data_IF_320696450734
#
_entry.id   IF_320696450734
#
_cell.length_a   1.000
_cell.length_b   1.000
_cell.length_c   1.000
_cell.angle_alpha   90.00
_cell.angle_beta   90.00
_cell.angle_gamma   90.00
#
_symmetry.space_group_name_H-M   'P 1'
#
loop_
_entity.id
_entity.type
_entity.pdbx_description
1 polymer ?
#
# COMPACT_ATOMS: atom_id res chain seq x y z
N UNK A 1 -7.06 23.58 20.82
CA UNK A 1 -5.77 24.63 20.24
C UNK A 1 -4.60 23.94 20.15
N UNK A 2 -4.19 23.52 18.52
CA UNK A 2 -3.16 22.72 18.17
C UNK A 2 -3.00 21.78 19.10
N UNK A 3 -3.86 20.63 18.89
CA UNK A 3 -3.20 19.23 18.90
C UNK A 3 -2.69 18.74 17.33
N UNK A 4 -1.26 18.40 17.66
CA UNK A 4 -0.23 18.15 16.48
C UNK A 4 -0.67 16.86 16.28
N UNK A 5 -1.09 16.41 14.80
CA UNK A 5 -1.51 15.06 14.50
C UNK A 5 -0.22 14.49 14.31
N UNK A 6 -0.19 13.41 15.12
CA UNK A 6 1.09 12.93 15.78
C UNK A 6 1.70 11.58 14.52
N UNK A 7 0.50 11.51 13.59
CA UNK A 7 1.17 10.72 12.36
C UNK A 7 1.86 11.66 11.02
N UNK A 8 1.40 13.32 11.42
CA UNK A 8 1.84 14.00 10.80
C UNK A 8 3.38 14.30 11.41
N UNK A 9 3.82 14.19 12.79
CA UNK A 9 4.87 14.12 13.51
C UNK A 9 5.86 12.81 12.95
N UNK A 10 4.82 11.41 12.69
CA UNK A 10 5.65 10.56 12.44
C UNK A 10 6.21 11.02 11.26
N UNK A 11 5.22 10.89 10.10
CA UNK A 11 5.81 10.63 8.52
C UNK A 11 6.56 12.45 8.37
N UNK A 12 6.34 13.39 9.00
CA UNK A 12 7.84 14.20 9.12
C UNK A 12 9.22 14.03 9.51
N UNK A 13 8.76 13.25 10.31
CA UNK A 13 10.01 12.20 11.30
C UNK A 13 10.91 11.72 10.30
N UNK A 14 10.15 11.15 9.66
CA UNK A 14 10.54 9.69 8.51
C UNK A 14 10.85 10.56 7.37
N UNK A 15 10.45 11.66 6.67
CA UNK A 15 10.75 12.79 5.75
C UNK A 15 12.27 13.66 6.38
N UNK A 16 11.94 13.80 7.22
CA UNK A 16 13.03 14.99 7.89
C UNK A 16 14.25 13.92 8.32
N UNK A 17 14.16 12.89 8.71
CA UNK A 17 15.72 12.05 8.72
C UNK A 17 16.14 11.19 7.85
N UNK A 18 15.38 10.49 7.09
CA UNK A 18 15.27 10.00 5.77
C UNK A 18 16.14 11.23 4.58
N UNK A 19 15.93 12.78 4.70
CA UNK A 19 16.26 13.79 4.28
C UNK A 19 17.80 13.72 4.69
N UNK A 20 17.65 13.69 6.54
CA UNK A 20 19.18 14.05 6.86
C UNK A 20 19.93 12.89 6.18
N UNK A 21 19.94 11.73 6.57
CA UNK A 21 20.71 10.46 6.38
C UNK A 21 21.29 10.45 4.68
N UNK A 22 19.97 10.54 3.43
CA UNK A 22 20.69 11.10 2.13
C UNK A 22 21.46 11.84 2.42
N UNK A 23 21.52 12.86 3.43
CA UNK A 23 22.64 14.16 2.86
C UNK A 23 24.12 13.78 3.18
N UNK A 24 24.00 12.94 4.91
CA UNK A 24 25.09 12.40 5.57
C UNK A 24 25.92 10.94 4.05
N UNK A 25 24.93 10.34 3.45
CA UNK A 25 25.41 9.79 2.26
C UNK A 25 25.97 9.90 1.22
N UNK A 26 25.60 11.80 0.81
CA UNK A 26 25.86 12.44 -0.40
C UNK A 26 27.33 12.70 -0.13
N UNK A 27 27.95 12.63 1.25
CA UNK A 27 28.93 13.27 2.02
C UNK A 27 30.31 11.82 2.16
N UNK A 28 29.52 10.64 1.70
CA UNK A 28 30.35 9.33 2.06
C UNK A 28 30.88 8.96 0.57
N UNK A 29 31.49 9.56 0.04
CA UNK A 29 32.62 8.90 -0.87
C UNK A 29 34.12 9.55 -0.78
N UNK A 30 34.73 8.59 -0.97
CA UNK A 30 36.41 8.92 -0.87
C UNK A 30 37.10 9.91 -1.99
N UNK A 31 37.78 10.90 -1.73
CA UNK A 31 38.74 12.03 -2.56
C UNK A 31 39.13 12.32 -1.60
N UNK A 32 40.90 12.35 -1.85
CA UNK A 32 42.35 12.78 -1.58
C UNK A 32 42.31 14.07 -0.77
N UNK A 33 42.97 14.18 0.44
CA UNK A 33 42.96 15.43 1.02
C UNK A 33 44.27 16.11 0.51
N UNK A 34 43.70 17.07 -0.29
CA UNK A 34 44.41 18.61 -0.52
C UNK A 34 44.50 19.51 -0.74
N UNK A 35 44.84 20.27 0.39
CA UNK A 35 45.28 21.86 0.19
C UNK A 35 43.87 22.67 0.68
N UNK A 36 43.86 23.63 1.97
CA UNK A 36 43.26 24.40 2.33
C UNK A 36 42.98 25.95 1.72
N UNK A 37 42.19 26.18 1.24
CA UNK A 37 41.49 28.13 2.43
C UNK A 37 40.70 28.79 1.77
N UNK A 38 39.96 29.25 2.40
CA UNK A 38 39.02 30.60 2.82
C UNK A 38 38.49 31.29 1.36
N UNK A 39 37.32 31.74 2.05
CA UNK A 39 36.15 33.16 1.68
C UNK A 39 35.27 33.33 0.58
N UNK A 40 34.37 33.59 0.72
CA UNK A 40 33.53 33.91 0.06
C UNK A 40 33.24 36.17 0.51
N UNK A 41 33.99 36.20 -0.92
CA UNK A 41 34.47 37.75 -0.55
C UNK A 41 34.25 38.81 -1.70
N UNK A 42 32.83 39.97 -1.69
CA UNK A 42 32.33 40.82 -2.32
C UNK A 42 33.46 41.43 -3.40
N UNK A 43 32.69 41.33 -4.56
CA UNK A 43 32.78 42.87 -5.43
C UNK A 43 33.94 43.64 -6.30
N UNK A 44 33.60 43.29 -7.65
CA UNK A 44 33.68 45.07 -8.70
C UNK A 44 34.85 44.35 -9.41
N UNK A 45 35.08 43.84 -10.62
CA UNK A 45 34.96 44.40 -11.72
C UNK A 45 36.47 44.63 -12.91
N UNK A 46 36.36 44.48 -13.98
CA UNK A 46 37.78 45.33 -14.95
C UNK A 46 38.45 44.08 -15.71
N UNK A 47 37.77 44.12 -16.83
CA UNK A 47 38.71 43.92 -18.15
C UNK A 47 40.43 44.55 -18.21
N UNK A 48 41.20 43.84 -18.43
CA UNK A 48 41.48 43.89 -20.06
C UNK A 48 42.46 42.55 -20.99
N UNK A 49 42.42 42.61 -22.07
CA UNK A 49 42.87 41.84 -23.24
C UNK A 49 44.33 41.36 -22.92
N UNK A 50 43.97 39.94 -23.63
CA UNK A 50 45.45 39.80 -24.78
C UNK A 50 46.65 39.65 -24.95
N UNK A 51 47.14 39.45 -25.57
CA UNK A 51 47.07 38.52 -27.19
C UNK A 51 48.07 36.68 -27.02
N UNK A 52 48.14 36.59 -28.05
CA UNK A 52 49.07 35.33 -28.65
C UNK A 52 50.20 33.96 -27.94
N UNK A 53 50.08 33.38 -28.65
CA UNK A 53 50.38 32.70 -30.14
C UNK A 53 50.48 30.98 -30.04
N UNK A 54 50.84 30.37 -30.74
CA UNK A 54 50.89 28.83 -31.45
C UNK A 54 51.83 28.33 -31.98
N UNK A 55 52.18 26.90 -31.74
CA UNK A 55 52.51 26.14 -32.75
C UNK A 55 51.81 24.83 -32.65
N UNK A 56 51.82 23.75 -33.86
CA UNK A 56 52.34 23.99 -35.14
C UNK A 56 52.46 22.61 -35.54
N UNK A 57 51.79 21.72 -36.37
CA UNK A 57 51.14 21.19 -37.31
C UNK A 57 52.10 19.98 -38.09
N UNK A 58 51.32 19.03 -38.18
CA UNK A 58 51.44 17.85 -39.50
C UNK A 58 50.49 17.28 -39.72
N UNK A 59 49.75 16.88 -41.20
CA UNK A 59 50.16 16.47 -42.31
C UNK A 59 50.28 15.19 -42.22
N UNK A 60 49.48 14.33 -43.47
CA UNK A 60 48.54 14.48 -44.88
C UNK A 60 47.80 13.40 -44.61
N UNK A 61 46.13 13.09 -45.15
CA UNK A 61 45.10 13.40 -46.90
C UNK A 61 45.79 12.10 -48.07
N UNK A 62 45.07 11.91 -48.30
CA UNK A 62 43.75 12.43 -49.46
C UNK A 62 42.90 10.69 -49.72
N UNK A 63 41.92 11.17 -50.03
CA UNK A 63 40.83 10.87 -51.49
C UNK A 63 39.43 11.48 -51.15
N UNK A 64 38.70 11.85 -51.84
CA UNK A 64 37.93 12.18 -52.81
C UNK A 64 37.24 10.92 -53.27
N UNK A 65 35.82 11.46 -54.03
CA UNK A 65 35.02 12.54 -54.58
C UNK A 65 34.28 12.45 -55.50
N UNK A 66 33.13 12.77 -55.80
CA UNK A 66 32.22 12.70 -57.19
C UNK A 66 30.76 13.57 -57.20
N UNK A 67 30.12 13.92 -58.25
CA UNK A 67 28.92 14.83 -57.96
C UNK A 67 28.18 14.65 -59.61
N UNK A 68 26.69 15.24 -58.83
CA UNK A 68 25.64 15.41 -59.84
C UNK A 68 24.89 15.80 -59.81
N UNK A 69 23.86 16.96 -59.67
CA UNK A 69 23.60 17.74 -60.89
C UNK A 69 22.37 16.84 -61.68
N UNK A 70 21.43 17.45 -62.68
CA UNK A 70 20.97 19.20 -62.66
C UNK A 70 19.82 19.52 -61.84
N UNK A 71 18.73 19.65 -61.63
CA UNK A 71 18.36 21.00 -62.86
C UNK A 71 17.52 22.07 -62.32
N UNK A 72 16.38 22.87 -63.16
CA UNK A 72 14.87 23.41 -62.98
C UNK A 72 14.25 23.77 -63.98
N UNK A 73 12.95 24.23 -63.38
CA UNK A 73 12.12 25.43 -64.25
C UNK A 73 10.61 25.16 -63.54
N UNK A 74 10.12 25.93 -63.23
CA UNK A 74 9.68 27.66 -63.64
C UNK A 74 8.14 27.65 -64.50
N UNK A 75 7.10 28.20 -63.86
CA UNK A 75 5.79 28.72 -64.09
C UNK A 75 6.02 29.07 -65.20
N UNK A 76 3.92 28.77 -65.56
CA UNK A 76 3.65 29.89 -65.31
C UNK A 76 1.75 29.76 -65.43
N UNK A 77 1.07 30.56 -64.91
CA UNK A 77 -0.15 31.02 -65.07
C UNK A 77 -1.11 31.28 -66.33
N UNK A 78 -2.21 30.86 -66.27
CA UNK A 78 -3.61 31.41 -67.02
C UNK A 78 -4.79 31.12 -66.09
N UNK A 79 -5.55 32.37 -66.22
CA UNK A 79 -6.90 32.34 -66.45
C UNK A 79 -7.85 31.91 -66.90
N UNK A 80 -9.22 31.52 -66.74
CA UNK A 80 -10.32 31.35 -67.66
C UNK A 80 -11.94 31.35 -66.84
N UNK A 81 -12.78 31.91 -67.23
CA UNK A 81 -13.74 31.93 -66.39
C UNK A 81 -15.10 31.88 -67.40
N UNK A 82 -15.90 30.66 -67.19
CA UNK A 82 -17.12 30.79 -67.50
C UNK A 82 -18.14 30.10 -66.46
N UNK A 83 -19.63 30.36 -66.95
CA UNK A 83 -20.74 30.16 -65.79
C UNK A 83 -21.86 30.81 -66.35
N UNK A 84 -23.07 30.69 -66.08
CA UNK A 84 -23.70 29.98 -64.83
C UNK A 84 -24.95 28.63 -65.23
N UNK A 85 -25.13 27.81 -65.01
CA UNK A 85 -26.20 27.17 -64.71
C UNK A 85 -26.90 26.53 -63.38
N UNK A 86 -28.03 26.97 -62.84
CA UNK A 86 -29.34 26.34 -62.16
C UNK A 86 -28.56 25.71 -60.67
N UNK A 87 -29.38 26.52 -59.77
CA UNK A 87 -29.97 25.96 -58.56
C UNK A 87 -30.31 24.24 -58.48
N UNK A 88 -29.59 23.48 -57.71
CA UNK A 88 -30.82 22.26 -57.17
C UNK A 88 -29.89 21.22 -56.48
N UNK A 89 -29.25 21.61 -55.02
CA UNK A 89 -28.51 20.45 -54.43
C UNK A 89 -28.03 20.79 -53.04
N UNK A 90 -28.24 22.34 -52.91
CA UNK A 90 -28.25 22.61 -51.76
C UNK A 90 -28.52 22.47 -49.97
N UNK A 91 -29.11 21.14 -50.23
CA UNK A 91 -30.01 20.91 -49.51
C UNK A 91 -29.98 19.37 -48.82
N UNK A 92 -28.89 18.69 -48.24
CA UNK A 92 -28.98 17.17 -47.48
C UNK A 92 -27.30 17.25 -46.83
N UNK A 93 -27.79 16.57 -45.62
CA UNK A 93 -26.03 16.15 -45.06
C UNK A 93 -25.58 16.85 -44.32
N UNK A 94 -26.06 18.04 -43.61
CA UNK A 94 -25.43 18.95 -42.45
C UNK A 94 -26.16 18.13 -41.47
N UNK A 95 -25.72 16.39 -40.98
CA UNK A 95 -26.18 16.08 -39.74
C UNK A 95 -25.06 16.52 -38.52
N UNK A 96 -25.95 17.23 -38.01
CA UNK A 96 -25.25 18.27 -36.74
C UNK A 96 -24.97 16.76 -35.92
N UNK A 97 -23.77 16.54 -35.36
CA UNK A 97 -23.33 15.82 -34.20
C UNK A 97 -24.15 16.41 -33.06
N UNK A 98 -25.26 16.41 -32.73
CA UNK A 98 -25.50 16.45 -31.31
C UNK A 98 -24.48 16.34 -30.53
N UNK A 99 -23.65 16.76 -29.67
CA UNK A 99 -22.74 16.45 -28.69
C UNK A 99 -23.23 15.27 -27.62
N UNK A 100 -23.28 14.31 -27.69
CA UNK A 100 -23.60 13.29 -27.05
C UNK A 100 -23.52 13.17 -25.42
N UNK A 101 -24.49 13.38 -24.89
CA UNK A 101 -24.58 13.83 -23.59
C UNK A 101 -23.05 13.09 -22.78
N UNK A 102 -22.23 13.22 -22.22
CA UNK A 102 -21.02 12.22 -21.66
C UNK A 102 -21.71 11.73 -20.66
N UNK A 103 -21.52 10.00 -21.41
CA UNK A 103 -22.19 9.22 -20.97
C UNK A 103 -21.89 8.81 -19.59
N UNK A 104 -22.29 8.86 -18.30
CA UNK A 104 -22.34 9.13 -16.94
C UNK A 104 -21.50 7.52 -16.40
N UNK A 105 -20.30 8.05 -16.41
CA UNK A 105 -19.17 6.66 -15.92
C UNK A 105 -19.94 6.95 -14.22
N UNK A 106 -20.82 5.74 -13.64
CA UNK A 106 -20.64 6.00 -12.22
C UNK A 106 -18.85 5.22 -11.97
N UNK A 107 -18.56 5.69 -10.59
CA UNK A 107 -17.53 4.66 -10.23
C UNK A 107 -18.04 3.30 -9.83
N UNK A 108 -17.70 1.75 -10.42
CA UNK A 108 -17.52 1.30 -10.35
C UNK A 108 -18.08 0.28 -9.04
N UNK A 109 -19.44 -0.79 -8.80
CA UNK A 109 -19.95 -1.19 -7.87
C UNK A 109 -18.61 -1.75 -6.70
N UNK A 110 -17.42 -2.63 -6.95
CA UNK A 110 -16.75 -3.21 -6.58
C UNK A 110 -14.97 -3.02 -7.91
N UNK A 111 -14.01 -3.11 -6.85
CA UNK A 111 -13.04 -3.62 -7.63
C UNK A 111 -12.29 -4.16 -6.44
N UNK A 112 -11.74 -4.95 -7.48
CA UNK A 112 -10.66 -6.50 -6.47
C UNK A 112 -9.36 -5.69 -6.08
N UNK A 113 -9.01 -5.91 -5.09
CA UNK A 113 -7.42 -5.01 -3.97
C UNK A 113 -6.56 -5.90 -4.94
N UNK A 114 -5.72 -4.66 -5.14
CA UNK A 114 -4.41 -4.70 -5.23
C UNK A 114 -3.88 -5.68 -4.44
N UNK A 115 -3.16 -6.51 -4.56
CA UNK A 115 -2.45 -7.64 -3.31
C UNK A 115 -1.01 -7.25 -3.34
N UNK A 116 -0.46 -7.73 -2.00
CA UNK A 116 1.42 -7.73 -2.00
C UNK A 116 1.82 -9.15 -1.73
N UNK A 117 3.05 -8.94 -2.58
CA UNK A 117 4.20 -10.05 -2.24
C UNK A 117 4.47 -9.65 -1.05
N UNK A 118 5.36 -11.00 0.28
CA UNK A 118 6.48 -10.60 1.28
C UNK A 118 7.54 -10.64 0.50
N UNK A 119 8.44 -9.71 1.36
CA UNK A 119 9.63 -9.41 0.65
C UNK A 119 10.31 -9.02 2.17
N UNK A 120 11.81 -9.92 2.26
CA UNK A 120 12.69 -9.64 3.31
C UNK A 120 13.36 -7.82 3.31
N UNK A 121 13.12 -7.55 2.74
CA UNK A 121 13.70 -5.94 2.37
C UNK A 121 12.65 -5.17 1.72
N UNK A 122 12.41 -4.00 1.45
CA UNK A 122 11.68 -3.34 0.82
C UNK A 122 13.14 -2.57 -0.34
N UNK A 123 12.34 -2.81 -1.11
CA UNK A 123 13.18 -2.45 -2.92
C UNK A 123 14.16 -1.58 -2.69
N UNK A 124 14.91 -1.35 -3.20
CA UNK A 124 15.62 0.24 -3.53
C UNK A 124 15.47 0.58 -5.29
N UNK A 125 15.86 2.10 -5.50
CA UNK A 125 15.59 2.54 -6.84
C UNK A 125 14.63 3.68 -7.32
N UNK A 126 14.48 4.16 -7.91
CA UNK A 126 14.01 5.55 -8.27
C UNK A 126 12.24 4.99 -8.79
N UNK A 127 12.46 3.87 -9.56
CA UNK A 127 11.31 3.25 -9.53
C UNK A 127 9.96 3.16 -8.79
N UNK A 128 10.70 2.81 -7.08
CA UNK A 128 9.89 2.45 -6.41
C UNK A 128 9.43 3.55 -5.55
N UNK A 129 8.10 3.62 -4.98
CA UNK A 129 7.86 4.29 -3.55
C UNK A 129 7.20 3.78 -2.55
N UNK A 130 7.55 4.34 -1.37
CA UNK A 130 7.44 3.59 0.14
C UNK A 130 6.51 4.38 0.86
N UNK A 131 5.58 3.74 1.32
CA UNK A 131 4.51 4.01 2.53
C UNK A 131 4.68 3.38 3.32
N UNK A 132 4.41 3.76 4.44
CA UNK A 132 4.30 3.10 5.89
C UNK A 132 3.21 1.44 6.24
N UNK A 133 3.61 0.82 6.12
CA UNK A 133 2.47 -0.31 6.21
C UNK A 133 1.56 -0.21 7.93
N UNK A 134 0.19 0.73 7.52
CA UNK A 134 -0.55 0.63 8.34
C UNK A 134 -0.99 -0.79 8.97
N UNK A 135 -1.98 -0.88 10.13
CA UNK A 135 -2.09 -1.58 10.69
C UNK A 135 -3.93 -1.45 11.15
N UNK A 136 -4.78 -2.29 10.12
CA UNK A 136 -6.09 -2.05 10.46
C UNK A 136 -7.02 -2.71 9.17
N UNK A 137 -8.15 -2.34 8.69
CA UNK A 137 -9.05 -3.20 7.75
C UNK A 137 -8.93 -2.03 6.60
N UNK A 138 -8.43 -3.33 5.78
CA UNK A 138 -8.49 -2.44 3.88
C UNK A 138 -9.94 -2.15 3.73
N UNK A 139 -10.16 -0.71 3.22
CA UNK A 139 -11.39 -0.44 3.04
C UNK A 139 -11.27 0.36 1.76
N UNK A 140 -12.42 -0.08 0.65
CA UNK A 140 -12.58 0.91 -0.34
C UNK A 140 -13.58 1.58 -0.28
N UNK A 141 -13.29 3.38 0.00
CA UNK A 141 -14.23 4.65 -0.12
C UNK A 141 -14.86 4.38 -1.49
N UNK A 142 -15.86 3.88 -1.58
CA UNK A 142 -16.92 4.58 -2.75
C UNK A 142 -18.10 5.63 -2.65
N UNK A 143 -17.40 6.99 -3.29
CA UNK A 143 -18.37 8.10 -2.89
C UNK A 143 -19.29 8.04 -4.80
N UNK A 144 -20.41 8.25 -4.48
CA UNK A 144 -21.30 8.30 -6.18
C UNK A 144 -22.16 9.40 -5.61
N UNK A 145 -22.43 10.63 -5.64
CA UNK A 145 -22.82 11.38 -4.70
C UNK A 145 -23.01 12.11 -3.47
N UNK A 146 -24.33 12.11 -2.75
CA UNK A 146 -24.78 10.93 -1.66
C UNK A 146 -24.81 9.40 -1.61
N UNK A 147 -24.55 8.49 -2.13
CA UNK A 147 -24.25 7.37 -1.86
C UNK A 147 -22.64 6.71 -1.75
N UNK A 148 -22.77 6.80 -0.47
CA UNK A 148 -20.99 6.64 -0.12
C UNK A 148 -21.09 5.18 0.65
N UNK A 149 -20.12 4.44 0.25
CA UNK A 149 -19.90 3.32 0.56
C UNK A 149 -18.35 2.89 1.12
N UNK A 150 -18.77 2.35 2.63
CA UNK A 150 -17.22 1.81 3.01
C UNK A 150 -16.93 0.06 2.38
N UNK A 151 -16.59 -0.04 1.62
CA UNK A 151 -16.93 -1.66 0.96
C UNK A 151 -15.15 -2.50 1.37
N UNK A 152 -15.34 -3.83 2.22
CA UNK A 152 -14.05 -4.70 2.53
C UNK A 152 -12.93 -4.30 1.29
N UNK A 153 -12.20 -5.33 1.84
CA UNK A 153 -11.26 -6.28 0.97
C UNK A 153 -11.98 -7.41 0.03
N UNK A 154 -13.43 -7.69 0.98
CA UNK A 154 -14.50 -8.65 -0.08
C UNK A 154 -15.48 -8.28 -0.60
N UNK A 155 -15.46 -6.96 -0.87
CA UNK A 155 -16.84 -6.24 -1.48
C UNK A 155 -17.99 -6.26 -0.19
N UNK A 156 -17.79 -7.03 0.93
CA UNK A 156 -18.99 -6.81 2.00
C UNK A 156 -19.13 -4.88 2.39
N UNK A 157 -20.00 -4.19 2.14
CA UNK A 157 -20.79 -2.94 3.07
C UNK A 157 -20.92 -2.63 4.32
N UNK A 158 -19.64 -2.24 4.76
CA UNK A 158 -19.57 -2.30 6.22
C UNK A 158 -19.85 -0.30 6.79
N UNK A 159 -20.51 -0.06 5.66
CA UNK A 159 -20.67 1.28 6.12
C UNK A 159 -21.62 2.07 6.71
N UNK A 160 -22.37 0.76 7.42
CA UNK A 160 -23.72 1.09 8.77
C UNK A 160 -22.44 0.96 10.11
N UNK A 161 -21.41 0.15 10.27
CA UNK A 161 -20.77 0.64 11.24
C UNK A 161 -20.03 1.79 11.42
N UNK A 162 -19.58 2.82 10.48
CA UNK A 162 -18.67 3.97 10.35
C UNK A 162 -18.87 4.81 9.93
N UNK A 163 -20.23 5.43 10.58
CA UNK A 163 -20.83 6.50 10.37
C UNK A 163 -20.19 7.87 10.46
N UNK A 164 -19.34 8.04 10.98
CA UNK A 164 -18.35 8.73 11.27
C UNK A 164 -17.37 8.94 10.07
N UNK A 165 -16.90 7.93 9.38
CA UNK A 165 -15.80 7.62 8.13
C UNK A 165 -16.51 8.13 7.49
N UNK A 166 -18.16 7.65 6.95
CA UNK A 166 -19.04 8.21 5.86
C UNK A 166 -19.28 9.60 5.89
N UNK A 167 -19.27 10.28 7.31
CA UNK A 167 -19.39 11.70 7.56
C UNK A 167 -18.05 12.32 6.99
N UNK A 168 -17.03 12.16 7.13
CA UNK A 168 -16.16 13.07 6.28
C UNK A 168 -15.54 12.25 5.35
N UNK A 169 -15.71 11.28 4.80
CA UNK A 169 -15.59 10.80 3.59
C UNK A 169 -16.74 11.95 2.30
N UNK A 170 -17.36 12.65 3.13
CA UNK A 170 -18.77 13.21 2.29
C UNK A 170 -18.42 14.57 2.04
N UNK A 171 -16.97 15.09 3.48
CA UNK A 171 -16.85 16.60 3.35
C UNK A 171 -15.24 16.40 2.07
N UNK A 172 -15.12 15.69 1.62
CA UNK A 172 -14.04 15.40 0.09
C UNK A 172 -14.59 16.27 -1.03
N UNK A 173 -13.85 17.09 -1.63
CA UNK A 173 -14.30 18.20 -2.53
C UNK A 173 -14.59 17.12 -3.76
N UNK A 174 -15.19 16.53 -3.97
CA UNK A 174 -15.96 15.32 -5.11
C UNK A 174 -16.69 14.98 -5.20
N UNK A 175 -17.78 15.09 -6.32
CA UNK A 175 -18.77 14.48 -6.61
C UNK A 175 -18.71 12.80 -6.66
N UNK A 176 -17.86 12.22 -7.40
CA UNK A 176 -18.06 10.57 -7.82
C UNK A 176 -16.22 10.60 -7.08
N UNK A 177 -16.16 9.48 -6.71
CA UNK A 177 -14.76 8.89 -6.35
C UNK A 177 -14.56 6.86 -5.91
N UNK A 178 -13.55 7.14 -6.28
CA UNK A 178 -13.60 5.66 -5.56
C UNK A 178 -11.78 5.32 -4.91
N UNK A 179 -11.78 5.26 -3.66
CA UNK A 179 -10.32 5.67 -3.16
C UNK A 179 -10.29 3.99 -2.28
N UNK A 180 -9.02 3.69 -2.70
CA UNK A 180 -8.36 2.49 -1.73
C UNK A 180 -7.57 3.19 -0.88
N UNK A 181 -8.16 1.90 0.78
CA UNK A 181 -7.19 2.81 2.03
C UNK A 181 -7.19 2.18 3.26
N UNK A 182 -6.64 2.20 3.88
CA UNK A 182 -6.57 1.48 5.58
C UNK A 182 -7.62 2.08 6.43
N UNK A 183 -8.59 1.49 7.09
CA UNK A 183 -9.54 1.90 8.10
C UNK A 183 -8.58 1.56 9.73
N UNK A 184 -8.00 2.25 10.29
CA UNK A 184 -6.98 1.88 11.44
C UNK A 184 -7.84 2.62 12.78
N UNK A 185 -7.44 1.94 14.05
CA UNK A 185 -7.63 2.71 15.09
C UNK A 185 -6.04 3.42 15.39
N UNK A 186 -6.01 4.46 15.57
CA UNK A 186 -4.66 5.15 16.26
C UNK A 186 -4.08 4.81 17.31
N UNK A 187 -2.88 4.86 18.41
CA UNK A 187 -2.45 4.81 19.30
C UNK A 187 -2.11 6.71 19.53
N UNK A 188 -1.87 6.94 20.99
CA UNK A 188 -1.56 8.56 20.90
C UNK A 188 -0.11 8.83 20.60
N UNK A 189 0.57 7.38 20.41
CA UNK A 189 2.38 7.58 19.59
C UNK A 189 1.81 7.92 17.64
N UNK A 190 0.88 8.03 17.57
CA UNK A 190 0.43 8.09 16.40
C UNK A 190 0.92 6.25 15.52
N UNK A 191 1.15 5.58 16.52
CA UNK A 191 0.84 3.68 15.61
C UNK A 191 0.12 3.34 15.45
N UNK A 192 -0.54 2.37 14.61
CA UNK A 192 -1.77 2.41 13.90
C UNK A 192 -1.96 0.74 14.70
N UNK A 193 -3.12 0.12 15.31
CA UNK A 193 -3.23 -1.22 16.69
C UNK A 193 -4.56 -1.50 15.63
N UNK A 194 -4.29 -2.55 15.32
CA UNK A 194 -5.28 -3.36 15.30
C UNK A 194 -6.26 -3.84 15.88
N UNK A 195 -5.97 -4.21 17.16
CA UNK A 195 -6.55 -5.04 18.68
C UNK A 195 -7.61 -3.52 18.76
N UNK A 196 -7.01 -2.41 19.09
CA UNK A 196 -7.41 -1.40 19.39
C UNK A 196 -8.67 -1.13 18.32
N UNK A 197 -8.17 -1.30 17.22
CA UNK A 197 -9.90 -1.07 15.98
C UNK A 197 -10.89 -2.01 16.26
N UNK A 198 -10.79 -3.39 16.69
CA UNK A 198 -11.64 -4.28 16.94
C UNK A 198 -12.45 -4.35 18.36
N UNK A 199 -11.84 -3.46 19.57
CA UNK A 199 -12.46 -3.56 20.00
C UNK A 199 -13.60 -2.03 20.15
N UNK A 200 -12.59 -1.22 19.27
CA UNK A 200 -13.17 -0.16 18.70
C UNK A 200 -14.31 -0.51 18.08
N UNK A 201 -14.56 -1.60 17.14
CA UNK A 201 -15.84 -2.09 16.38
C UNK A 201 -16.20 -3.09 16.71
N UNK A 202 -15.98 -3.61 18.06
CA UNK A 202 -17.13 -4.53 18.93
C UNK A 202 -17.86 -3.70 20.30
N UNK A 203 -17.55 -2.58 20.31
CA UNK A 203 -18.17 -1.96 21.50
C UNK A 203 -19.04 -0.57 20.85
N UNK A 204 -18.80 -0.99 19.77
CA UNK A 204 -19.65 0.19 18.56
C UNK A 204 -18.87 1.72 18.59
N UNK A 205 -17.50 1.93 19.46
CA UNK A 205 -17.23 3.42 19.32
C UNK A 205 -16.11 3.30 18.59
N UNK A 206 -16.94 3.48 17.16
CA UNK A 206 -15.71 3.86 15.99
C UNK A 206 -15.71 5.17 15.32
N UNK A 207 -16.28 6.18 16.26
CA UNK A 207 -15.38 7.55 15.92
C UNK A 207 -14.21 8.01 15.79
N UNK A 208 -13.31 7.30 16.08
CA UNK A 208 -11.80 7.76 16.60
C UNK A 208 -11.22 6.83 15.88
N UNK A 209 -11.66 6.36 14.57
CA UNK A 209 -11.10 5.69 13.84
C UNK A 209 -10.97 6.12 12.66
N UNK A 210 -9.21 6.42 12.03
CA UNK A 210 -8.94 7.11 10.55
C UNK A 210 -8.87 6.50 9.34
N UNK A 211 -9.05 6.70 8.65
CA UNK A 211 -8.68 6.17 7.24
C UNK A 211 -8.13 6.62 6.07
N UNK A 212 -7.00 6.14 6.05
CA UNK A 212 -5.50 6.18 5.24
C UNK A 212 -5.61 6.03 4.14
N UNK A 213 -6.38 7.36 3.14
CA UNK A 213 -6.25 7.27 1.49
C UNK A 213 -5.02 6.94 1.20
N UNK A 214 -4.85 5.77 0.10
CA UNK A 214 -3.38 5.13 -0.55
C UNK A 214 -3.24 5.57 -2.11
N UNK A 215 -4.27 5.05 -2.12
CA UNK A 215 -4.81 5.23 -4.00
C UNK A 215 -6.05 5.57 -4.14
N UNK A 216 -6.53 6.14 -5.76
CA UNK A 216 -7.25 6.58 -6.21
C UNK A 216 -7.28 6.04 -7.96
N UNK A 217 -8.27 5.28 -8.01
CA UNK A 217 -9.18 4.29 -8.88
C UNK A 217 -9.91 4.96 -9.45
N UNK A 218 -11.04 6.08 -9.54
CA UNK A 218 -11.73 7.00 -10.21
C UNK A 218 -12.16 8.48 -9.56
N UNK A 219 -11.94 9.37 -10.27
CA UNK A 219 -12.55 10.13 -9.66
C UNK A 219 -13.42 11.45 -10.93
N UNK A 220 -14.96 11.84 -10.65
CA UNK A 220 -15.98 12.52 -11.52
C UNK A 220 -15.63 12.59 -12.78
N UNK A 221 -16.18 11.10 -12.87
CA UNK A 221 -16.34 10.95 -14.32
C UNK A 221 -14.80 9.81 -15.01
N UNK A 222 -13.80 10.14 -14.50
CA UNK A 222 -12.55 9.30 -15.29
C UNK A 222 -12.59 8.27 -14.26
N UNK A 223 -12.34 7.27 -14.57
CA UNK A 223 -11.44 6.11 -14.70
C UNK A 223 -9.93 6.18 -14.38
N UNK A 224 -9.23 6.51 -13.43
CA UNK A 224 -7.53 7.15 -13.75
C UNK A 224 -7.20 5.38 -13.34
N UNK A 225 -7.26 4.46 -13.04
CA UNK A 225 -6.56 3.69 -12.37
C UNK A 225 -5.83 2.78 -13.39
N UNK A 226 -6.07 2.93 -15.12
CA UNK A 226 -4.78 2.61 -15.91
C UNK A 226 -3.68 3.85 -15.83
N UNK A 227 -3.80 5.18 -14.97
CA UNK A 227 -2.50 6.20 -15.23
C UNK A 227 -1.49 5.23 -14.53
N UNK A 228 -0.08 5.98 -14.24
CA UNK A 228 0.59 5.80 -13.28
C UNK A 228 0.73 5.89 -12.09
N UNK A 229 0.97 4.87 -11.19
CA UNK A 229 0.29 5.62 -9.52
C UNK A 229 1.13 7.09 -8.97
N UNK A 230 1.92 7.59 -9.54
CA UNK A 230 2.32 8.99 -9.30
C UNK A 230 1.64 9.75 -9.31
N UNK A 231 0.56 9.62 -10.76
CA UNK A 231 -0.43 10.39 -11.15
C UNK A 231 -1.75 10.28 -10.42
N UNK A 232 -2.10 9.01 -9.87
CA UNK A 232 -3.20 8.60 -8.99
C UNK A 232 -3.30 9.47 -7.53
N UNK A 233 -1.47 8.94 -7.39
CA UNK A 233 -1.33 9.82 -5.48
C UNK A 233 -1.44 10.96 -5.96
N UNK A 234 -1.07 12.13 -7.12
CA UNK A 234 -1.01 13.56 -6.61
C UNK A 234 -1.81 13.70 -6.95
N UNK A 235 -3.34 13.05 -8.04
CA UNK A 235 -4.75 13.61 -7.97
C UNK A 235 -5.76 13.17 -6.66
N UNK A 236 -4.84 12.44 -5.86
CA UNK A 236 -5.37 12.31 -4.65
C UNK A 236 -4.71 12.91 -3.51
N UNK A 237 -3.30 13.54 -3.55
CA UNK A 237 -3.07 14.39 -2.59
C UNK A 237 -3.53 15.55 -2.75
N UNK A 238 -4.38 16.06 -4.26
CA UNK A 238 -5.15 17.23 -4.11
C UNK A 238 -6.41 17.05 -3.28
N UNK A 239 -6.95 16.07 -3.18
CA UNK A 239 -7.97 16.00 -2.27
C UNK A 239 -8.28 16.15 -0.57
N UNK A 240 -6.99 16.48 -0.43
CA UNK A 240 -6.28 16.49 1.22
C UNK A 240 -6.00 18.05 1.21
N UNK A 241 -6.10 19.22 0.66
CA UNK A 241 -5.62 20.22 0.81
C UNK A 241 -5.97 20.98 1.99
N UNK A 242 -6.45 20.41 3.31
CA UNK A 242 -6.88 21.00 3.92
C UNK A 242 -7.42 19.69 5.18
N UNK A 243 -6.52 20.01 6.35
CA UNK A 243 -6.92 19.06 7.53
C UNK A 243 -8.61 18.51 7.56
N UNK A 244 -8.67 17.13 7.84
CA UNK A 244 -10.48 16.74 7.73
C UNK A 244 -10.02 15.59 8.64
N UNK A 245 -10.91 15.65 9.96
CA UNK A 245 -11.02 14.80 10.93
C UNK A 245 -11.48 13.49 10.78
N UNK A 246 -10.61 12.28 11.46
CA UNK A 246 -10.78 11.14 10.42
C UNK A 246 -10.16 10.29 9.61
N UNK A 247 -9.93 11.86 8.19
CA UNK A 247 -9.25 11.43 6.86
C UNK A 247 -8.04 11.58 7.03
N UNK A 248 -6.89 10.98 5.99
CA UNK A 248 -5.49 10.93 6.33
C UNK A 248 -5.13 10.34 4.55
N UNK A 249 -4.18 11.57 4.17
CA UNK A 249 -3.34 11.16 2.79
C UNK A 249 -2.55 10.12 3.64
N UNK A 250 -2.40 9.15 2.78
CA UNK A 250 -1.30 8.08 2.72
C UNK A 250 0.14 9.03 1.70
N UNK A 251 0.96 9.54 2.67
CA UNK A 251 2.42 10.30 2.06
C UNK A 251 3.04 9.15 2.14
N UNK A 252 4.33 9.32 0.71
CA UNK A 252 5.39 8.44 0.60
C UNK A 252 6.82 8.99 0.31
N UNK A 253 7.47 8.29 -0.09
CA UNK A 253 8.99 8.64 -0.08
C UNK A 253 9.15 7.44 -1.24
N UNK A 254 10.60 7.94 -2.30
CA UNK A 254 11.00 7.59 -3.59
C UNK A 254 12.65 7.32 -3.02
N UNK A 255 12.66 5.91 -3.66
CA UNK A 255 14.20 5.42 -3.86
C UNK A 255 14.31 4.45 -2.79
N UNK A 256 15.15 4.74 -1.32
CA UNK A 256 15.72 3.78 -0.19
C UNK A 256 14.83 3.31 0.30
N UNK A 257 13.84 2.53 -0.32
CA UNK A 257 13.53 1.54 0.89
C UNK A 257 14.21 1.04 2.01
N UNK A 258 15.13 0.53 1.79
CA UNK A 258 15.68 0.00 2.89
C UNK A 258 16.16 0.99 4.04
N UNK A 259 16.17 2.23 4.01
CA UNK A 259 16.38 3.17 5.20
C UNK A 259 14.77 3.54 5.49
N UNK A 260 14.18 3.51 4.62
CA UNK A 260 12.62 3.66 4.76
C UNK A 260 11.86 2.52 6.01
N UNK A 261 12.72 1.53 5.57
CA UNK A 261 12.21 0.21 6.29
C UNK A 261 12.69 0.32 7.75
N UNK A 262 14.04 0.85 7.45
CA UNK A 262 14.70 0.25 8.70
C UNK A 262 14.17 1.60 9.84
N UNK A 263 13.61 3.12 8.98
CA UNK A 263 13.42 4.02 10.15
C UNK A 263 12.04 3.88 10.82
N UNK A 264 10.85 3.20 9.80
CA UNK A 264 9.82 2.66 9.95
C UNK A 264 9.93 1.66 11.12
N UNK A 265 10.68 0.76 11.15
CA UNK A 265 10.84 0.02 12.50
C UNK A 265 11.29 0.22 13.48
N UNK A 266 12.25 1.41 13.50
CA UNK A 266 12.58 2.31 14.52
C UNK A 266 11.75 2.85 15.01
N UNK A 267 10.79 3.34 14.45
CA UNK A 267 9.50 3.84 15.45
C UNK A 267 8.21 3.01 15.28
N UNK A 268 8.63 1.74 15.62
CA UNK A 268 7.61 0.66 15.83
C UNK A 268 6.52 0.41 14.78
N UNK A 269 6.27 1.13 13.48
CA UNK A 269 5.43 1.01 12.57
C UNK A 269 5.59 -0.46 11.79
N UNK A 270 4.24 -1.25 11.40
CA UNK A 270 4.62 -2.72 10.62
C UNK A 270 5.21 -2.78 9.94
N UNK A 271 5.82 -2.15 9.12
CA UNK A 271 7.03 -2.10 7.80
C UNK A 271 6.32 -1.16 7.04
N UNK A 272 6.91 -1.29 5.73
CA UNK A 272 6.67 -0.83 4.47
C UNK A 272 6.08 -1.36 3.26
N UNK A 273 4.86 -1.12 2.40
CA UNK A 273 4.39 -1.10 1.39
C UNK A 273 5.40 -0.14 0.75
N UNK A 274 6.67 -1.56 -0.71
CA UNK A 274 6.82 -0.57 -1.67
C UNK A 274 5.90 -0.84 -3.08
N UNK A 275 5.75 0.24 -3.45
CA UNK A 275 4.91 0.35 -4.91
C UNK A 275 6.33 0.67 -5.81
N UNK A 276 5.44 0.19 -7.55
CA UNK A 276 6.20 0.71 -8.55
C UNK A 276 5.25 1.77 -8.75
N UNK A 277 6.12 2.96 -8.89
CA UNK A 277 5.85 4.29 -9.68
C UNK A 277 4.86 4.15 -10.78
N UNK A 278 5.75 3.84 -11.73
CA UNK A 278 5.13 3.81 -13.46
C UNK A 278 3.67 3.14 -13.69
N UNK A 279 3.30 2.50 -12.41
CA UNK A 279 2.40 1.36 -12.73
C UNK A 279 0.90 1.52 -12.67
N UNK A 280 0.27 0.96 -13.23
CA UNK A 280 -1.49 1.13 -13.44
C UNK A 280 -1.89 0.06 -12.20
N UNK A 281 -2.78 0.36 -11.85
CA UNK A 281 -3.40 -0.31 -10.74
C UNK A 281 -3.99 -1.98 -11.24
N UNK A 282 -3.67 -3.43 -10.59
CA UNK A 282 -3.84 -4.45 -11.34
C UNK A 282 -4.27 -5.01 -10.06
N UNK A 283 -5.81 -5.48 -10.24
CA UNK A 283 -6.54 -6.22 -9.55
C UNK A 283 -6.08 -7.72 -8.80
N UNK A 284 -5.76 -8.31 -7.64
CA UNK A 284 -5.31 -9.51 -7.91
C UNK A 284 -3.72 -9.92 -7.46
N UNK A 285 -2.70 -8.81 -8.93
CA UNK A 285 -1.44 -8.66 -8.47
C UNK A 285 -0.81 -8.71 -7.14
N UNK A 286 0.34 -9.06 -7.17
CA UNK A 286 1.13 -9.20 -5.94
C UNK A 286 2.36 -8.92 -6.73
N UNK A 287 3.30 -8.50 -8.06
CA UNK A 287 4.33 -8.17 -8.00
C UNK A 287 4.74 -7.12 -8.19
N UNK A 288 3.53 -6.27 -8.76
CA UNK A 288 3.51 -4.29 -8.87
C UNK A 288 3.57 -3.65 -7.40
N UNK A 289 2.77 -4.00 -6.39
CA UNK A 289 3.28 -3.64 -4.91
C UNK A 289 3.92 -5.14 -4.18
N UNK A 290 4.51 -4.95 -3.05
CA UNK A 290 5.37 -5.79 -1.96
C UNK A 290 5.77 -5.35 -0.74
N UNK A 291 5.55 -5.64 0.08
CA UNK A 291 5.10 -5.69 1.45
C UNK A 291 6.31 -6.10 2.13
N UNK A 292 7.07 -5.26 3.32
CA UNK A 292 7.92 -5.54 3.62
C UNK A 292 7.67 -5.15 5.33
N UNK A 293 8.42 -6.20 6.32
CA UNK A 293 7.70 -5.51 7.84
C UNK A 293 8.86 -5.78 8.74
N UNK A 294 8.78 -5.43 9.91
CA UNK A 294 9.84 -5.38 10.54
C UNK A 294 9.56 -5.80 11.85
N UNK A 295 8.60 -7.10 12.43
CA UNK A 295 8.21 -8.10 12.65
C UNK A 295 7.59 -9.26 11.81
N UNK A 296 8.37 -10.24 12.16
CA UNK A 296 7.32 -11.32 11.42
C UNK A 296 5.86 -11.67 11.92
N UNK A 297 4.78 -11.47 10.88
CA UNK A 297 2.91 -10.68 11.46
C UNK A 297 2.59 -11.71 10.59
N UNK A 298 2.01 -12.81 10.45
CA UNK A 298 1.07 -13.39 9.54
C UNK A 298 -0.28 -14.17 10.05
N UNK A 299 -1.15 -14.11 9.26
CA UNK A 299 -2.19 -14.50 8.94
C UNK A 299 -2.56 -16.42 10.11
N UNK A 300 -2.86 -16.62 10.67
CA UNK A 300 -3.40 -18.13 11.13
C UNK A 300 -4.60 -18.63 11.40
N UNK A 301 -4.88 -19.53 10.82
CA UNK A 301 -6.52 -20.27 11.45
C UNK A 301 -6.54 -20.84 12.68
N UNK A 302 -7.65 -19.97 13.43
CA UNK A 302 -7.93 -21.10 14.75
C UNK A 302 -8.31 -22.33 14.69
N UNK A 303 -8.11 -23.90 14.95
CA UNK A 303 -8.28 -24.66 14.67
C UNK A 303 -8.59 -25.88 16.40
N UNK A 304 -8.05 -25.09 17.45
CA UNK A 304 -8.73 -25.14 18.50
C UNK A 304 -8.61 -24.16 19.38
N UNK A 305 -8.62 -24.80 21.07
CA UNK A 305 -8.41 -23.92 22.20
C UNK A 305 -7.92 -24.78 23.05
N UNK A 306 -6.47 -24.39 24.16
CA UNK A 306 -6.53 -25.25 25.46
C UNK A 306 -7.55 -24.27 26.37
N UNK A 307 -8.17 -25.59 26.95
CA UNK A 307 -8.53 -24.85 28.99
C UNK A 307 -7.44 -23.94 29.61
N UNK A 308 -7.93 -23.11 30.21
CA UNK A 308 -7.08 -22.17 30.86
C UNK A 308 -6.31 -23.09 32.28
N UNK A 309 -5.27 -21.69 32.43
CA UNK A 309 -4.36 -22.43 33.24
C UNK A 309 -3.75 -21.22 34.51
N UNK A 310 -3.77 -21.62 35.68
CA UNK A 310 -3.98 -20.63 36.52
C UNK A 310 -5.23 -19.80 37.27
N UNK A 311 -4.34 -18.59 37.45
CA UNK A 311 -5.90 -17.38 37.45
C UNK A 311 -6.15 -17.17 36.22
N UNK A 312 -5.97 -17.77 34.93
CA UNK A 312 -6.44 -16.91 33.41
C UNK A 312 -7.97 -17.63 32.96
N UNK A 313 -8.80 -16.82 32.97
CA UNK A 313 -10.33 -17.49 32.50
C UNK A 313 -10.29 -17.44 31.14
N UNK A 314 -11.36 -18.48 30.51
CA UNK A 314 -11.86 -18.76 29.07
C UNK A 314 -10.86 -20.03 28.70
N UNK A 315 -9.88 -19.46 27.51
CA UNK A 315 -8.67 -19.59 27.32
C UNK A 315 -7.58 -20.01 27.88
N UNK A 316 -6.78 -20.99 27.88
CA UNK A 316 -5.25 -20.86 27.98
C UNK A 316 -4.58 -20.22 26.63
N UNK A 317 -4.84 -21.32 25.65
CA UNK A 317 -4.52 -20.29 24.47
C UNK A 317 -4.70 -20.80 23.06
N UNK A 318 -4.74 -20.13 21.88
CA UNK A 318 -5.36 -20.56 21.00
C UNK A 318 -4.21 -21.47 20.03
N UNK A 319 -4.40 -22.89 19.32
CA UNK A 319 -3.84 -23.25 18.40
C UNK A 319 -4.08 -23.05 16.90
N UNK A 320 -3.37 -22.53 16.22
CA UNK A 320 -2.97 -21.69 14.82
C UNK A 320 -3.18 -23.06 14.17
N UNK A 321 -3.34 -23.09 13.03
CA UNK A 321 -2.47 -23.54 11.75
C UNK A 321 -3.21 -22.80 10.46
N UNK A 322 -2.12 -23.46 9.46
CA UNK A 322 -2.55 -22.82 7.76
C UNK A 322 -2.59 -24.07 6.71
N UNK A 323 -3.22 -23.24 5.45
CA UNK A 323 -3.61 -24.63 4.56
C UNK A 323 -2.15 -24.11 4.12
N UNK A 324 -1.57 -26.19 2.97
CA UNK A 324 -0.84 -26.11 2.45
C UNK A 324 -0.77 -25.56 0.81
N UNK A 325 -0.59 -25.73 0.15
CA UNK A 325 -0.99 -25.61 -1.56
C UNK A 325 -1.87 -26.47 -2.04
N UNK A 326 -1.65 -27.94 -1.24
CA UNK A 326 -2.02 -28.95 -1.80
C UNK A 326 -3.57 -29.18 -0.71
N UNK A 327 -3.98 -28.37 -0.28
CA UNK A 327 -5.05 -27.87 0.59
C UNK A 327 -5.31 -29.03 1.79
N UNK A 328 -3.56 -29.45 2.64
CA UNK A 328 -3.53 -29.64 3.47
C UNK A 328 -4.02 -28.96 5.16
N UNK A 329 -4.42 -28.37 6.25
CA UNK A 329 -4.39 -28.37 6.71
C UNK A 329 -3.28 -28.18 8.39
N UNK A 330 -2.68 -27.50 8.47
CA UNK A 330 -1.27 -27.73 8.91
C UNK A 330 -1.11 -27.46 10.43
N UNK A 331 -0.75 -27.57 11.16
CA UNK A 331 -0.52 -27.08 12.52
C UNK A 331 0.63 -26.23 12.56
N UNK A 332 0.79 -24.99 13.54
CA UNK A 332 1.21 -23.91 13.70
C UNK A 332 1.78 -23.92 14.89
N UNK A 333 1.27 -24.48 16.28
CA UNK A 333 1.79 -24.05 17.41
C UNK A 333 0.73 -22.88 18.44
N UNK A 334 1.08 -22.23 19.22
CA UNK A 334 -0.14 -21.64 19.77
C UNK A 334 0.32 -19.93 20.20
N UNK A 335 -0.51 -19.34 20.34
CA UNK A 335 -1.06 -17.88 20.62
C UNK A 335 -1.56 -17.95 21.91
N UNK A 336 -0.49 -17.78 23.19
CA UNK A 336 -0.72 -17.56 24.17
C UNK A 336 -0.91 -16.12 25.01
N UNK A 337 -0.12 -15.26 24.24
CA UNK A 337 0.37 -13.74 24.34
C UNK A 337 0.07 -13.02 23.62
N UNK A 338 -0.32 -11.35 24.01
CA UNK A 338 -1.37 -10.53 23.40
C UNK A 338 -2.46 -10.67 23.06
N UNK A 339 -3.13 -11.93 24.16
CA UNK A 339 -5.27 -11.63 23.89
C UNK A 339 -5.31 -11.14 25.83
N UNK A 340 -5.94 -10.28 26.04
CA UNK A 340 -6.41 -9.09 26.81
C UNK A 340 -7.81 -10.13 27.77
N UNK A 341 -8.18 -10.13 28.73
CA UNK A 341 -9.44 -10.64 29.82
C UNK A 341 -10.52 -10.70 28.39
N UNK A 342 -11.15 -9.32 28.28
CA UNK A 342 -12.01 -9.41 27.34
C UNK A 342 -11.88 -10.32 26.24
N UNK A 343 -11.05 -9.98 25.49
CA UNK A 343 -10.74 -10.91 24.52
C UNK A 343 -11.24 -11.84 24.33
N UNK A 344 -10.14 -12.45 25.61
CA UNK A 344 -10.82 -14.38 25.94
C UNK A 344 -12.03 -14.50 26.17
N UNK A 345 -12.58 -13.58 26.58
CA UNK A 345 -14.09 -13.97 26.94
C UNK A 345 -14.81 -13.62 25.39
N UNK A 346 -14.22 -12.78 24.25
CA UNK A 346 -15.37 -12.70 23.12
C UNK A 346 -14.87 -13.96 22.30
N UNK A 347 -13.32 -14.60 22.42
CA UNK A 347 -13.29 -15.57 21.58
C UNK A 347 -13.94 -16.32 21.89
N UNK A 348 -14.00 -16.88 23.27
CA UNK A 348 -14.51 -18.02 23.57
C UNK A 348 -15.87 -18.47 23.42
N UNK A 349 -16.60 -16.69 23.31
CA UNK A 349 -18.00 -16.88 22.90
C UNK A 349 -18.28 -16.96 21.33
N UNK A 350 -17.20 -16.69 20.17
CA UNK A 350 -16.66 -17.13 19.31
C UNK A 350 -16.64 -18.15 18.82
N UNK A 351 -15.94 -18.99 19.19
CA UNK A 351 -15.70 -20.24 19.35
C UNK A 351 -16.44 -21.74 19.74
N UNK A 352 -17.15 -21.25 20.69
CA UNK A 352 -17.96 -22.37 21.49
C UNK A 352 -19.02 -22.74 19.97
N UNK A 353 -19.79 -21.69 19.06
CA UNK A 353 -20.47 -22.73 18.26
C UNK A 353 -19.74 -23.33 17.03
N UNK A 354 -18.52 -23.20 16.88
CA UNK A 354 -17.77 -24.00 15.87
C UNK A 354 -17.21 -25.31 16.45
N UNK A 355 -17.01 -25.60 18.11
CA UNK A 355 -16.73 -26.99 18.19
C UNK A 355 -17.20 -27.86 17.66
N UNK A 356 -16.45 -29.08 17.28
CA UNK A 356 -15.62 -30.46 16.88
C UNK A 356 -15.52 -31.27 17.60
N UNK A 357 -16.09 -32.56 17.65
CA UNK A 357 -15.64 -33.96 17.99
C UNK A 357 -13.84 -34.29 18.00
N UNK A 358 -14.12 -34.29 16.49
CA UNK A 358 -12.84 -34.38 15.63
C UNK A 358 -11.61 -33.31 15.58
N UNK A 359 -11.04 -33.60 15.43
CA UNK A 359 -9.25 -32.90 15.27
C UNK A 359 -9.64 -32.44 13.58
N UNK A 360 -9.25 -31.25 13.33
CA UNK A 360 -9.44 -30.99 11.91
C UNK A 360 -8.01 -30.90 10.79
N UNK A 361 -7.01 -30.72 11.88
CA UNK A 361 -6.04 -30.81 11.60
C UNK A 361 -5.47 -32.55 10.48
N UNK A 362 -4.54 -31.98 9.49
CA UNK A 362 -3.86 -33.49 8.64
C UNK A 362 -3.47 -34.20 9.22
N UNK A 363 -2.67 -33.80 10.16
CA UNK A 363 -1.77 -34.65 11.11
C UNK A 363 -1.88 -33.64 12.71
N UNK A 364 -2.42 -34.93 13.56
CA UNK A 364 -2.02 -34.58 15.25
C UNK A 364 -0.72 -33.42 15.59
N UNK A 365 -1.15 -32.29 16.18
CA UNK A 365 0.22 -31.58 16.67
C UNK A 365 1.05 -32.49 17.57
N UNK A 366 2.53 -31.98 17.41
CA UNK A 366 3.37 -33.02 18.69
C UNK A 366 3.18 -32.59 19.82
N UNK A 367 3.22 -33.97 20.68
CA UNK A 367 2.93 -34.27 22.11
C UNK A 367 3.89 -33.49 22.98
N UNK A 368 5.02 -33.42 22.61
CA UNK A 368 6.53 -32.89 22.81
C UNK A 368 6.22 -31.46 22.32
N UNK A 369 7.18 -30.54 22.64
CA UNK A 369 7.46 -29.45 22.88
C UNK A 369 8.82 -28.79 23.04
N UNK A 370 9.43 -28.60 21.98
CA UNK A 370 10.95 -27.57 22.63
C UNK A 370 10.52 -26.42 22.30
N UNK A 371 9.47 -26.17 23.03
CA UNK A 371 9.12 -24.83 23.35
C UNK A 371 8.35 -24.59 24.25
N UNK A 372 7.69 -23.81 25.55
CA UNK A 372 6.77 -24.10 26.42
C UNK A 372 6.38 -25.16 26.54
N UNK A 373 5.56 -25.37 27.82
CA UNK A 373 4.91 -26.59 27.96
C UNK A 373 4.09 -27.51 26.98
N UNK A 374 4.08 -28.64 27.26
CA UNK A 374 3.60 -29.82 26.21
C UNK A 374 2.34 -29.40 25.91
N UNK A 375 1.76 -30.17 25.53
CA UNK A 375 0.08 -30.46 24.61
C UNK A 375 -0.42 -31.30 25.13
N UNK A 376 -1.54 -30.73 26.23
CA UNK A 376 -2.33 -31.85 26.71
C UNK A 376 -3.21 -31.95 26.08
N UNK A 377 -3.49 -32.87 24.70
CA UNK A 377 -4.66 -33.29 23.72
C UNK A 377 -5.86 -33.21 24.39
N UNK A 378 -6.31 -33.94 25.71
CA UNK A 378 -7.19 -34.15 26.60
C UNK A 378 -7.98 -32.52 26.86
N UNK A 379 -7.19 -31.48 26.91
CA UNK A 379 -7.93 -30.05 27.08
C UNK A 379 -7.59 -29.38 26.21
N UNK A 380 -7.62 -30.20 24.95
CA UNK A 380 -7.63 -28.79 23.27
C UNK A 380 -9.39 -29.04 23.31
N UNK A 381 -9.93 -28.11 22.89
CA UNK A 381 -11.20 -28.27 22.46
C UNK A 381 -11.08 -27.58 20.80
N UNK A 382 -11.47 -28.79 20.32
CA UNK A 382 -11.33 -28.20 18.40
C UNK A 382 -12.31 -27.55 17.55
N UNK A 383 -12.36 -26.55 16.86
CA UNK A 383 -13.02 -26.17 16.29
C UNK A 383 -12.86 -26.39 14.61
N UNK A 384 -14.21 -25.90 13.80
CA UNK A 384 -14.27 -25.69 12.43
C UNK A 384 -12.81 -24.44 11.95
N UNK A 385 -12.25 -24.92 10.90
CA UNK A 385 -11.31 -24.08 10.80
C UNK A 385 -11.92 -22.78 10.28
N UNK A 386 -12.95 -22.47 10.52
CA UNK A 386 -13.67 -20.63 10.03
C UNK A 386 -13.05 -19.77 10.26
N UNK A 387 -12.47 -19.42 11.69
CA UNK A 387 -11.86 -18.12 12.13
C UNK A 387 -10.05 -18.39 12.10
N UNK A 388 -10.11 -16.93 11.32
CA UNK A 388 -8.76 -16.14 11.00
C UNK A 388 -8.43 -15.10 12.27
N UNK A 389 -7.18 -15.39 12.57
CA UNK A 389 -6.65 -14.22 13.61
C UNK A 389 -5.00 -14.00 12.93
N UNK A 390 -4.74 -12.79 13.20
CA UNK A 390 -3.72 -12.37 12.63
C UNK A 390 -2.47 -12.36 14.36
N UNK A 391 -1.14 -12.66 14.08
CA UNK A 391 -0.62 -12.78 15.36
C UNK A 391 1.01 -12.58 14.47
N UNK A 392 1.84 -11.47 15.60
CA UNK A 392 3.37 -11.63 15.30
C UNK A 392 4.31 -12.71 16.12
N UNK A 393 5.31 -12.69 15.75
CA UNK A 393 6.23 -14.12 15.88
C UNK A 393 7.59 -13.56 15.78
N UNK A 394 8.65 -14.00 16.25
CA UNK A 394 9.92 -13.72 16.37
C UNK A 394 10.42 -14.61 14.90
N UNK A 395 10.64 -16.16 14.58
CA UNK A 395 10.78 -17.15 13.60
C UNK A 395 9.94 -18.25 13.39
N UNK A 396 10.00 -19.00 12.37
CA UNK A 396 9.18 -20.29 12.17
C UNK A 396 10.56 -21.55 12.68
N UNK A 397 10.34 -22.35 13.16
CA UNK A 397 11.37 -23.28 13.26
C UNK A 397 11.29 -24.87 12.37
N UNK A 398 12.53 -25.76 12.45
CA UNK A 398 12.34 -26.75 11.35
C UNK A 398 11.02 -27.66 11.52
N UNK A 399 10.42 -27.62 12.66
CA UNK A 399 9.20 -28.33 12.79
C UNK A 399 7.99 -27.65 12.09
N UNK A 400 8.17 -26.80 11.74
CA UNK A 400 7.16 -25.25 11.21
C UNK A 400 6.34 -25.29 12.37
N UNK A 401 6.73 -25.29 13.13
CA UNK A 401 5.78 -23.97 14.63
C UNK A 401 6.63 -22.90 14.76
N UNK A 402 5.52 -21.82 15.16
CA UNK A 402 5.84 -20.45 15.67
C UNK A 402 6.25 -19.85 16.71
N UNK A 403 7.81 -19.23 17.11
CA UNK A 403 8.49 -19.14 18.10
C UNK A 403 7.89 -17.84 18.37
N UNK A 404 7.89 -17.44 19.71
CA UNK A 404 7.30 -16.29 20.31
C UNK A 404 5.92 -15.72 20.27
N UNK A 405 5.32 -17.02 19.89
CA UNK A 405 3.84 -15.69 19.67
C UNK A 405 2.77 -14.79 20.07
N UNK A 406 2.44 -13.89 19.19
CA UNK A 406 1.97 -12.92 20.22
C UNK A 406 0.74 -12.36 19.85
N UNK A 407 -0.86 -12.71 19.99
CA UNK A 407 -1.97 -12.47 19.26
C UNK A 407 -2.54 -11.18 18.85
N UNK A 408 -2.89 -10.78 17.82
CA UNK A 408 -3.14 -9.17 17.18
C UNK A 408 -4.62 -9.01 17.06
N UNK A 409 -5.23 -10.04 16.57
CA UNK A 409 -6.69 -9.96 16.59
C UNK A 409 -7.44 -11.38 15.55
N UNK A 410 -9.10 -10.98 15.71
CA UNK A 410 -9.41 -11.81 14.46
C UNK A 410 -9.96 -11.04 12.91
N UNK A 411 -9.34 -11.70 11.87
CA UNK A 411 -9.60 -10.88 10.71
C UNK A 411 -10.92 -11.49 10.19
N UNK A 412 -12.16 -10.72 10.54
CA UNK A 412 -13.37 -10.83 10.03
C UNK A 412 -13.70 -9.96 8.65
N UNK A 413 -12.35 -10.10 7.77
CA UNK A 413 -12.41 -9.35 6.48
C UNK A 413 -11.90 -10.69 5.77
N UNK A 414 -11.53 -11.93 6.10
CA UNK A 414 -10.64 -13.05 5.44
C UNK A 414 -11.30 -14.31 5.77
N UNK A 415 -11.76 -14.73 4.37
CA UNK A 415 -11.87 -16.43 4.67
C UNK A 415 -10.57 -17.43 4.79
N UNK A 416 -10.98 -18.05 5.87
CA UNK A 416 -9.33 -18.81 6.49
C UNK A 416 -9.03 -19.95 4.97
N UNK A 417 -9.74 -20.14 4.23
CA UNK A 417 -9.13 -21.10 2.73
C UNK A 417 -8.17 -19.98 1.81
N UNK A 418 -8.20 -18.52 2.84
CA UNK A 418 -7.14 -17.74 1.62
C UNK A 418 -5.89 -17.49 2.70
N UNK A 419 -5.51 -18.48 3.74
CA UNK A 419 -4.49 -18.40 4.56
C UNK A 419 -3.78 -19.74 3.91
N UNK A 420 -3.28 -19.08 3.08
CA UNK A 420 -1.79 -20.47 2.28
C UNK A 420 -1.10 -20.04 2.73
N UNK A 421 0.23 -20.77 3.00
CA UNK A 421 1.52 -21.01 2.97
C UNK A 421 2.32 -22.18 1.92
N UNK A 422 2.94 -21.24 1.27
CA UNK A 422 4.11 -22.09 0.35
C UNK A 422 4.52 -22.91 0.93
N UNK A 423 5.57 -24.01 0.28
CA UNK A 423 5.75 -25.03 0.70
C UNK A 423 7.07 -24.74 2.16
N UNK A 424 6.35 -25.38 3.37
CA UNK A 424 7.62 -25.19 4.45
C UNK A 424 8.80 -25.33 4.21
N UNK A 425 9.67 -25.34 5.11
CA UNK A 425 11.33 -25.30 5.05
C UNK A 425 11.48 -26.78 5.29
N UNK A 426 12.29 -27.04 4.12
CA UNK A 426 12.71 -29.32 4.02
C UNK A 426 13.38 -29.20 4.89
#
# INVERSE_FOLDING_TARGET
MGEVDHQLIALVALRRQYRKDRVEHVHSAPADEAVVDCLVGRCRSRIPMSPTRCPGRTRRRPFARERSQHSRRSIPSSCGSLGPHDDALSQLARKTVNPTKPNKTHPPKWIEPQLTRLVDEAPNGPDWLHEIKYDGYRMHARIDGSDIRLLTRTGLDWSHRYQATIAALRALPVKEAYVDGELCAVRADGVTSFSRLQAAMDEGRTGDLAFFAFDLLFLNGESIAKLPLIDRKARLEGLFSTDMPGLRFSDHVIGDGPAFRKHACRLALEGAISKRIDSAYASGNRGLWVKSKCLNREEFIVVGWTDPTGSRPHIGSLLLGYYTDDGRLMYAGRAGTGITVAELKRLARRLAPLQVARMPLHVPPPRESRFGSPLELSRVHWVRPEVVVEVTYLTWTEDNLLRQVSYQGERQDKPARQVVRSAPHP
#
